data_IF_307754557973
#
_entry.id   IF_307754557973
#
_cell.length_a   1.000
_cell.length_b   1.000
_cell.length_c   1.000
_cell.angle_alpha   90.00
_cell.angle_beta   90.00
_cell.angle_gamma   90.00
#
_symmetry.space_group_name_H-M   'P 1'
#
loop_
_entity.id
_entity.type
_entity.pdbx_description
1 polymer ?
#
# COMPACT_ATOMS: atom_id res chain seq x y z
N UNK A 1 -10.89 -1.22 -25.95
CA UNK A 1 -9.26 -2.30 -25.36
C UNK A 1 -10.73 -3.80 -25.49
N UNK A 2 -10.24 -5.22 -26.03
CA UNK A 2 -10.98 -6.04 -26.01
C UNK A 2 -10.98 -6.84 -24.42
N UNK A 3 -9.78 -6.51 -24.34
CA UNK A 3 -9.53 -7.21 -23.05
C UNK A 3 -9.28 -5.73 -21.43
N UNK A 4 -10.36 -5.17 -20.47
CA UNK A 4 -9.74 -4.81 -18.95
C UNK A 4 -9.84 -5.18 -18.03
N UNK A 5 -8.41 -4.81 -17.07
CA UNK A 5 -8.11 -5.23 -15.87
C UNK A 5 -8.38 -4.00 -15.03
N UNK A 6 -9.01 -4.41 -13.92
CA UNK A 6 -9.65 -3.37 -13.38
C UNK A 6 -9.10 -4.10 -11.69
N UNK A 7 -8.29 -3.04 -10.93
CA UNK A 7 -7.64 -3.17 -9.97
C UNK A 7 -8.38 -2.59 -8.77
N UNK A 8 -8.96 -3.27 -7.61
CA UNK A 8 -10.40 -2.58 -6.97
C UNK A 8 -9.17 -1.86 -5.72
N UNK A 9 -7.70 -2.23 -5.14
CA UNK A 9 -6.85 -1.86 -4.65
C UNK A 9 -8.00 -1.57 -3.21
N UNK A 10 -8.56 -2.03 -2.82
CA UNK A 10 -9.74 -2.08 -1.58
C UNK A 10 -10.77 -3.60 -1.76
N UNK A 11 -10.09 -3.81 -0.53
CA UNK A 11 -11.11 -5.53 -0.28
C UNK A 11 -12.51 -5.15 -0.71
N UNK A 12 -13.07 -4.08 -0.11
CA UNK A 12 -14.54 -3.67 0.36
C UNK A 12 -15.13 -3.70 -1.26
N UNK A 13 -14.59 -3.43 -2.54
CA UNK A 13 -14.97 -2.94 -3.90
C UNK A 13 -14.77 -4.41 -4.24
N UNK A 14 -13.58 -5.16 -4.31
CA UNK A 14 -13.37 -6.89 -4.92
C UNK A 14 -15.03 -7.07 -5.07
N UNK A 15 -15.61 -7.70 -4.65
CA UNK A 15 -16.91 -7.91 -4.63
C UNK A 15 -17.83 -7.10 -5.64
N UNK A 16 -17.71 -6.28 -5.85
CA UNK A 16 -18.62 -4.76 -6.37
C UNK A 16 -18.17 -4.93 -7.85
N UNK A 17 -16.97 -4.96 -7.80
CA UNK A 17 -16.40 -5.11 -9.47
C UNK A 17 -17.01 -6.23 -10.34
N UNK A 18 -16.33 -7.43 -8.85
CA UNK A 18 -16.72 -8.52 -9.78
C UNK A 18 -18.10 -8.85 -10.33
N UNK A 19 -19.08 -8.35 -9.35
CA UNK A 19 -20.35 -8.52 -9.80
C UNK A 19 -20.68 -7.18 -10.81
N UNK A 20 -20.03 -6.51 -11.17
CA UNK A 20 -19.64 -5.79 -12.97
C UNK A 20 -20.01 -6.23 -13.99
N UNK A 21 -18.64 -7.20 -13.78
CA UNK A 21 -18.63 -8.15 -15.30
C UNK A 21 -19.58 -8.66 -15.96
N UNK A 22 -20.69 -9.42 -15.67
CA UNK A 22 -21.75 -9.73 -16.51
C UNK A 22 -22.34 -8.56 -17.24
N UNK A 23 -22.58 -7.91 -16.44
CA UNK A 23 -23.05 -6.06 -17.50
C UNK A 23 -22.20 -5.79 -18.47
N UNK A 24 -21.09 -6.05 -18.48
CA UNK A 24 -19.27 -5.71 -19.82
C UNK A 24 -20.33 -6.44 -20.64
N UNK A 25 -20.86 -6.10 -22.01
CA UNK A 25 -21.29 -7.57 -23.03
C UNK A 25 -20.13 -7.38 -24.16
N UNK A 26 -19.68 -6.20 -24.48
CA UNK A 26 -18.70 -5.88 -25.68
C UNK A 26 -17.48 -6.27 -25.46
N UNK A 27 -17.05 -6.49 -24.02
CA UNK A 27 -15.51 -6.59 -23.74
C UNK A 27 -15.47 -7.36 -22.74
N UNK A 28 -13.77 -8.81 -22.60
CA UNK A 28 -13.58 -8.50 -21.52
C UNK A 28 -13.21 -8.21 -20.25
N UNK A 29 -13.81 -8.39 -18.94
CA UNK A 29 -13.64 -7.59 -17.66
C UNK A 29 -12.71 -8.52 -16.96
N UNK A 30 -11.84 -8.27 -16.22
CA UNK A 30 -10.74 -9.16 -15.23
C UNK A 30 -10.49 -8.40 -14.39
N UNK A 31 -11.26 -9.08 -12.98
CA UNK A 31 -10.92 -7.75 -12.03
C UNK A 31 -9.66 -8.71 -11.23
N UNK A 32 -8.92 -8.16 -10.68
CA UNK A 32 -7.59 -8.49 -10.20
C UNK A 32 -7.77 -8.77 -8.53
N UNK A 33 -7.43 -9.57 -7.42
CA UNK A 33 -7.69 -9.18 -6.27
C UNK A 33 -6.90 -8.08 -5.33
N UNK A 34 -6.28 -7.20 -6.08
CA UNK A 34 -6.14 -6.08 -4.96
C UNK A 34 -6.92 -5.22 -4.22
N UNK A 35 -6.15 -5.64 -2.71
CA UNK A 35 -6.28 -5.20 -2.05
C UNK A 35 -6.19 -3.84 -1.21
N UNK A 36 -4.86 -3.57 -2.27
CA UNK A 36 -3.96 -2.13 -1.97
C UNK A 36 -3.47 -1.37 -2.80
N UNK A 37 -3.25 -0.06 -2.65
CA UNK A 37 -3.05 0.76 -3.62
C UNK A 37 -1.21 0.52 -3.90
N UNK A 38 -0.51 -0.24 -3.15
CA UNK A 38 0.84 -0.46 -3.27
C UNK A 38 0.40 -2.01 -4.49
N UNK A 39 -0.04 -2.76 -3.67
CA UNK A 39 -0.77 -4.10 -4.65
C UNK A 39 -0.80 -3.61 -6.30
N UNK A 40 -2.09 -2.66 -6.67
CA UNK A 40 -2.25 -2.34 -7.48
C UNK A 40 -1.23 -1.84 -8.18
N UNK A 41 -0.30 -1.03 -7.93
CA UNK A 41 1.27 -0.37 -8.65
C UNK A 41 1.93 -1.70 -8.88
N UNK A 42 2.24 -2.38 -8.29
CA UNK A 42 2.99 -3.71 -8.26
C UNK A 42 2.77 -4.52 -9.42
N UNK A 43 1.09 -4.70 -9.53
CA UNK A 43 0.87 -5.64 -10.84
C UNK A 43 0.51 -4.81 -11.87
N UNK A 44 0.49 -3.66 -11.92
CA UNK A 44 0.44 -2.68 -12.82
C UNK A 44 1.94 -2.59 -13.85
N UNK A 45 2.84 -2.76 -12.90
CA UNK A 45 4.97 -2.37 -13.36
C UNK A 45 5.16 -3.99 -14.34
N UNK A 46 4.47 -4.99 -13.98
CA UNK A 46 4.02 -6.28 -14.76
C UNK A 46 3.41 -6.52 -15.92
N UNK A 47 2.69 -5.35 -16.18
CA UNK A 47 1.65 -6.02 -17.37
C UNK A 47 2.29 -5.43 -18.67
N UNK A 48 2.14 -6.48 -19.66
CA UNK A 48 2.93 -6.30 -20.66
C UNK A 48 1.65 -6.66 -22.10
N UNK A 49 1.81 -5.66 -22.88
CA UNK A 49 0.96 -5.87 -23.92
C UNK A 49 0.94 -6.62 -24.85
N UNK A 50 1.85 -7.10 -24.63
CA UNK A 50 2.21 -8.69 -25.99
C UNK A 50 1.86 -9.62 -25.31
N UNK A 51 1.60 -9.89 -24.39
CA UNK A 51 1.50 -11.05 -23.58
C UNK A 51 -0.52 -11.55 -23.93
N UNK A 52 -0.75 -12.74 -23.55
CA UNK A 52 -2.20 -12.76 -23.67
C UNK A 52 -3.29 -12.08 -22.06
N UNK A 53 -4.01 -12.37 -21.79
CA UNK A 53 -4.66 -11.66 -20.91
C UNK A 53 -4.54 -12.81 -19.68
N UNK A 54 -4.89 -14.09 -19.78
CA UNK A 54 -4.14 -15.05 -18.62
C UNK A 54 -3.08 -14.85 -18.09
N UNK A 55 -2.05 -14.68 -18.83
CA UNK A 55 -0.93 -14.91 -18.30
C UNK A 55 -0.49 -13.42 -17.50
N UNK A 56 -0.92 -11.96 -18.49
CA UNK A 56 -0.98 -10.76 -17.60
C UNK A 56 -1.93 -11.10 -16.50
N UNK A 57 -2.97 -11.80 -16.03
CA UNK A 57 -3.57 -11.42 -14.85
C UNK A 57 -2.95 -12.65 -14.03
N UNK A 58 -2.01 -13.60 -14.68
CA UNK A 58 -1.09 -14.89 -13.39
C UNK A 58 -0.11 -13.42 -12.70
N UNK A 59 0.42 -13.25 -13.82
CA UNK A 59 1.91 -12.24 -13.39
C UNK A 59 1.25 -10.96 -12.59
N UNK A 60 0.79 -10.11 -12.78
CA UNK A 60 0.12 -9.00 -12.01
C UNK A 60 -0.32 -9.58 -10.63
N UNK A 61 -0.97 -10.70 -10.46
CA UNK A 61 -1.88 -11.32 -9.29
C UNK A 61 -0.33 -12.04 -8.39
N UNK A 62 0.25 -12.27 -9.32
CA UNK A 62 1.55 -12.95 -8.24
C UNK A 62 2.56 -11.76 -7.91
N UNK A 63 2.63 -10.44 -8.63
CA UNK A 63 3.22 -9.43 -8.35
C UNK A 63 2.66 -8.71 -6.70
N UNK A 64 1.21 -8.61 -7.21
CA UNK A 64 0.51 -7.90 -6.13
C UNK A 64 0.69 -9.05 -4.55
N UNK A 65 0.39 -9.99 -4.63
CA UNK A 65 0.92 -10.98 -3.72
C UNK A 65 2.28 -10.65 -3.15
N UNK A 66 3.40 -10.41 -3.59
CA UNK A 66 4.43 -10.35 -2.65
C UNK A 66 4.54 -8.82 -2.34
N UNK A 67 3.63 -8.37 -2.06
CA UNK A 67 3.97 -6.49 -1.51
C UNK A 67 3.44 -7.30 -0.70
N UNK A 68 4.11 -6.35 0.76
CA UNK A 68 3.03 -5.83 1.86
C UNK A 68 3.39 -4.33 2.20
N UNK A 69 1.42 -4.23 2.91
CA UNK A 69 1.58 -3.06 2.45
C UNK A 69 1.37 -2.71 4.25
N UNK A 70 1.77 -1.11 4.10
CA UNK A 70 1.77 -0.55 5.30
C UNK A 70 1.17 1.08 5.20
N UNK A 71 0.64 1.56 6.24
CA UNK A 71 -0.31 3.17 5.88
C UNK A 71 -0.25 3.77 6.96
N UNK A 72 0.16 5.12 7.50
CA UNK A 72 -0.25 5.83 8.50
C UNK A 72 -1.20 7.14 7.88
N UNK A 73 -1.99 6.88 9.31
CA UNK A 73 -3.44 7.51 9.42
C UNK A 73 -3.23 8.26 10.45
N UNK A 74 -4.63 8.66 10.43
CA UNK A 74 -4.59 9.42 11.80
C UNK A 74 -6.35 9.00 12.45
N UNK A 75 -6.52 8.81 13.60
CA UNK A 75 -8.02 8.09 14.11
C UNK A 75 -8.76 9.43 13.52
N UNK A 76 -9.70 8.93 12.99
CA UNK A 76 -11.31 10.52 12.80
C UNK A 76 -12.18 10.45 13.70
N UNK A 77 -11.97 9.48 15.12
CA UNK A 77 -13.22 9.85 16.18
C UNK A 77 -12.24 9.05 17.53
N UNK A 78 -12.70 9.29 18.65
CA UNK A 78 -12.45 8.32 20.09
C UNK A 78 -12.81 6.78 19.88
N UNK A 79 -12.07 6.38 19.58
CA UNK A 79 -12.08 4.66 19.84
C UNK A 79 -11.30 3.69 21.16
N UNK A 80 -11.57 2.48 21.02
CA UNK A 80 -10.71 1.27 21.82
C UNK A 80 -10.14 0.23 20.72
N UNK A 81 -8.52 0.13 21.12
CA UNK A 81 -8.25 -0.49 20.74
C UNK A 81 -7.53 -1.82 22.29
N UNK A 82 -7.67 -2.91 21.92
CA UNK A 82 -6.95 -3.91 23.00
C UNK A 82 -7.37 -3.51 24.58
N UNK A 83 -8.46 -2.57 25.32
CA UNK A 83 -8.34 -2.04 26.19
C UNK A 83 -7.69 -0.49 26.33
N UNK A 84 -6.82 -0.51 24.92
CA UNK A 84 -5.91 0.94 25.05
C UNK A 84 -7.24 1.74 24.35
N UNK A 85 -7.18 3.13 24.84
CA UNK A 85 -8.04 4.45 24.35
C UNK A 85 -7.39 4.96 23.45
N UNK A 86 -8.22 5.44 21.89
CA UNK A 86 -7.71 5.87 21.12
C UNK A 86 -8.22 7.04 21.01
N UNK A 87 -7.45 8.37 20.99
CA UNK A 87 -7.81 9.89 20.73
C UNK A 87 -8.18 10.40 19.22
N UNK A 88 -8.82 11.07 18.90
CA UNK A 88 -9.02 11.56 17.87
C UNK A 88 -7.99 12.42 17.60
N UNK A 89 -7.41 12.16 16.30
CA UNK A 89 -6.35 12.78 15.59
C UNK A 89 -4.65 12.05 16.09
N UNK A 90 -5.03 11.17 17.05
CA UNK A 90 -3.82 10.34 17.04
C UNK A 90 -3.29 9.66 15.87
N UNK A 91 -2.14 9.58 15.58
CA UNK A 91 -1.68 8.70 14.55
C UNK A 91 -1.59 7.31 15.21
N UNK A 92 -1.79 6.46 13.53
CA UNK A 92 -1.89 5.11 13.64
C UNK A 92 -1.16 4.86 12.58
N UNK A 93 -0.28 3.65 12.67
CA UNK A 93 0.95 3.01 11.68
C UNK A 93 -0.13 1.33 11.84
N UNK A 94 -0.31 1.10 10.78
CA UNK A 94 -1.31 0.07 10.02
C UNK A 94 -0.54 -0.75 9.25
N UNK A 95 -0.38 -2.38 9.61
CA UNK A 95 0.35 -3.05 9.26
C UNK A 95 -1.38 -4.14 8.27
N UNK A 96 -0.71 -3.71 6.97
CA UNK A 96 -2.01 -4.27 6.30
C UNK A 96 -3.54 -3.32 6.88
N UNK A 97 -4.71 -4.53 6.86
CA UNK A 97 -5.64 -3.97 8.16
C UNK A 97 -5.59 -3.25 9.52
N UNK A 98 -4.84 -3.81 10.13
CA UNK A 98 -4.22 -4.16 11.62
C UNK A 98 -3.59 -2.72 12.38
N UNK A 99 -3.93 -1.96 13.26
CA UNK A 99 -3.41 -1.07 13.87
C UNK A 99 -2.22 -1.42 14.92
N UNK A 100 -1.18 -1.33 14.44
CA UNK A 100 0.27 -1.80 15.12
C UNK A 100 0.85 -0.85 16.05
N UNK A 101 0.93 0.28 15.71
CA UNK A 101 1.60 1.30 16.33
C UNK A 101 0.23 2.56 16.69
N UNK A 102 0.71 3.38 17.58
CA UNK A 102 0.13 4.77 17.76
C UNK A 102 1.14 5.63 18.09
N UNK A 103 0.15 6.74 17.98
CA UNK A 103 1.68 7.99 18.86
C UNK A 103 1.34 9.08 18.14
N UNK A 104 1.90 10.19 18.47
CA UNK A 104 1.99 11.83 18.12
C UNK A 104 3.03 12.11 16.85
N UNK A 105 3.46 11.73 16.39
CA UNK A 105 4.73 11.61 15.36
C UNK A 105 4.86 10.50 14.12
N UNK A 106 4.12 11.53 12.92
CA UNK A 106 3.90 11.18 11.54
C UNK A 106 5.57 9.82 11.30
N UNK A 107 6.69 10.54 11.49
CA UNK A 107 8.07 10.05 10.91
C UNK A 107 8.19 8.79 11.68
N UNK A 108 7.55 8.76 13.14
CA UNK A 108 7.98 7.73 14.12
C UNK A 108 7.31 6.64 13.86
N UNK A 109 5.89 6.56 13.81
CA UNK A 109 4.78 5.84 13.51
C UNK A 109 5.58 5.40 12.22
N UNK A 110 5.51 5.29 11.00
CA UNK A 110 5.72 5.02 9.48
C UNK A 110 7.15 4.42 9.74
N UNK A 111 8.10 5.22 10.27
CA UNK A 111 9.73 4.15 10.55
C UNK A 111 9.20 2.80 11.23
N UNK A 112 8.24 3.14 12.34
CA UNK A 112 7.72 1.29 12.56
C UNK A 112 7.26 0.53 12.29
N UNK A 113 6.30 0.85 11.28
CA UNK A 113 5.45 0.39 10.39
C UNK A 113 6.64 -0.40 9.49
N UNK A 114 7.40 0.70 8.67
CA UNK A 114 8.20 -0.12 7.68
C UNK A 114 9.04 -1.74 8.34
N UNK A 115 9.87 -0.75 9.85
CA UNK A 115 10.49 -1.99 10.53
C UNK A 115 10.11 -3.09 10.72
N UNK A 116 8.71 -3.30 10.93
CA UNK A 116 7.71 -4.08 11.48
C UNK A 116 7.28 -5.15 10.18
N UNK A 117 7.24 -4.67 9.00
CA UNK A 117 6.96 -5.48 7.90
C UNK A 117 8.00 -6.21 6.98
N UNK A 118 9.43 -5.00 7.38
CA UNK A 118 10.10 -5.07 6.39
C UNK A 118 11.39 -6.61 6.87
N UNK A 119 11.77 -7.81 6.21
CA UNK A 119 12.60 -8.83 6.42
C UNK A 119 13.64 -8.86 5.50
N UNK A 120 14.76 -8.76 6.16
CA UNK A 120 15.91 -9.29 5.67
C UNK A 120 16.09 -10.00 4.54
N UNK A 121 16.71 -10.33 3.64
CA UNK A 121 16.40 -11.44 2.93
C UNK A 121 15.32 -11.84 2.14
N UNK A 122 14.33 -11.59 2.42
CA UNK A 122 12.78 -11.71 2.17
C UNK A 122 12.44 -10.18 1.19
N UNK A 123 12.73 -9.46 1.71
CA UNK A 123 12.43 -7.72 1.16
C UNK A 123 13.81 -7.38 0.82
N UNK A 124 13.57 -6.63 -0.11
CA UNK A 124 14.68 -5.31 -0.66
C UNK A 124 14.31 -3.91 -0.94
N UNK A 125 12.68 -3.64 -1.50
CA UNK A 125 12.37 -2.71 -2.26
C UNK A 125 11.32 -1.81 -1.22
N UNK A 126 11.32 -0.30 -0.77
CA UNK A 126 10.52 -0.32 0.00
C UNK A 126 10.08 1.40 -0.68
N UNK A 127 9.22 1.67 -0.96
CA UNK A 127 8.26 2.77 -1.97
C UNK A 127 7.43 3.40 -0.60
N UNK A 128 8.08 4.68 -0.53
CA UNK A 128 7.31 5.70 0.80
C UNK A 128 6.61 6.52 -0.34
N UNK A 129 5.12 6.28 -0.38
CA UNK A 129 4.21 7.58 -0.91
C UNK A 129 3.85 8.24 0.12
N UNK A 130 4.35 9.76 0.17
CA UNK A 130 3.42 10.28 0.71
C UNK A 130 2.09 11.29 0.37
N UNK A 131 0.97 11.62 1.40
CA UNK A 131 0.05 12.27 0.99
C UNK A 131 -0.02 13.76 1.55
N UNK A 132 -0.93 14.55 1.23
CA UNK A 132 -1.52 15.84 0.83
C UNK A 132 -1.24 16.45 2.50
N UNK A 133 -1.34 15.63 3.09
CA UNK A 133 -1.35 16.39 5.20
C UNK A 133 0.36 15.65 5.12
N UNK A 134 1.42 15.15 4.28
CA UNK A 134 2.38 15.64 5.18
C UNK A 134 3.33 16.08 3.76
N UNK A 135 4.98 15.59 3.93
CA UNK A 135 5.72 16.68 3.45
C UNK A 135 6.72 16.01 2.95
N UNK A 136 7.28 16.31 2.01
CA UNK A 136 8.80 16.01 0.99
C UNK A 136 9.75 15.90 1.98
N UNK A 137 9.77 16.66 3.28
CA UNK A 137 10.75 16.60 4.28
C UNK A 137 10.36 15.71 5.27
N UNK A 138 9.36 15.27 5.28
CA UNK A 138 8.86 13.97 6.62
C UNK A 138 9.33 12.77 5.82
N UNK A 139 9.19 12.71 4.36
CA UNK A 139 9.20 11.49 3.98
C UNK A 139 11.21 11.02 3.85
N UNK A 140 11.61 12.28 3.68
CA UNK A 140 13.38 12.30 3.65
C UNK A 140 13.75 11.64 4.91
N UNK A 141 13.88 12.09 5.76
CA UNK A 141 14.32 11.78 7.21
C UNK A 141 12.97 10.82 7.92
N UNK A 142 12.36 10.36 7.30
CA UNK A 142 12.34 8.76 7.33
C UNK A 142 13.05 7.83 6.62
N UNK A 143 13.30 8.10 5.16
CA UNK A 143 14.94 7.77 4.23
C UNK A 143 15.66 7.51 4.91
N UNK A 144 16.05 8.83 5.96
CA UNK A 144 17.41 8.69 6.10
C UNK A 144 17.19 7.68 7.71
N UNK A 145 16.52 7.68 8.62
CA UNK A 145 16.52 6.50 9.21
C UNK A 145 16.33 5.49 9.30
N UNK A 146 15.39 4.78 8.08
CA UNK A 146 15.94 3.65 7.73
C UNK A 146 16.86 3.02 6.89
N UNK A 147 17.36 4.32 5.87
CA UNK A 147 18.96 4.18 5.50
C UNK A 147 20.06 3.44 6.48
N UNK A 148 20.06 4.62 7.35
CA UNK A 148 21.01 4.38 9.12
C UNK A 148 20.78 3.19 9.52
N UNK A 149 19.41 2.36 9.16
CA UNK A 149 19.13 1.29 10.12
C UNK A 149 19.66 -0.11 9.05
N UNK A 150 19.06 0.14 7.84
CA UNK A 150 19.30 -1.43 6.86
C UNK A 150 20.33 -0.96 6.27
N UNK A 151 20.65 0.05 5.83
CA UNK A 151 21.82 0.35 4.60
C UNK A 151 21.53 -0.25 3.04
N UNK A 152 22.68 -0.97 2.70
CA UNK A 152 22.68 -1.77 1.26
C UNK A 152 20.98 -2.65 1.79
N UNK A 153 20.60 -3.18 2.80
CA UNK A 153 19.62 -4.36 2.71
C UNK A 153 18.24 -4.21 2.04
N UNK A 154 18.32 -2.74 2.22
CA UNK A 154 16.94 -1.68 1.30
C UNK A 154 17.12 -0.63 0.36
N UNK A 155 16.33 -0.93 -0.66
CA UNK A 155 16.21 0.36 -1.43
C UNK A 155 15.25 0.76 -1.18
N UNK A 156 15.14 2.32 -1.69
CA UNK A 156 14.13 3.40 -0.47
C UNK A 156 13.63 4.10 -1.89
N UNK A 157 12.71 4.25 -2.27
CA UNK A 157 11.77 5.03 -3.21
C UNK A 157 11.02 6.13 -2.42
N UNK A 158 10.97 7.51 -3.10
CA UNK A 158 9.87 8.62 -2.42
C UNK A 158 9.32 9.14 -3.62
N UNK A 159 7.68 8.92 -3.21
CA UNK A 159 6.85 9.40 -4.49
C UNK A 159 5.79 10.51 -3.35
N UNK A 160 5.83 11.57 -4.62
CA UNK A 160 4.47 12.10 -4.20
C UNK A 160 2.99 11.62 -4.09
N UNK A 161 2.36 11.36 -3.48
CA UNK A 161 1.20 10.74 -3.88
C UNK A 161 -0.49 11.62 -3.64
N UNK A 162 0.45 12.53 -3.33
CA UNK A 162 -0.82 13.58 -2.78
C UNK A 162 -1.93 12.89 -2.73
N UNK A 163 -2.39 11.79 -2.19
CA UNK A 163 -3.37 11.22 -1.71
C UNK A 163 -3.75 11.89 -0.05
N UNK A 164 -5.36 11.62 0.11
CA UNK A 164 -6.01 12.70 1.51
C UNK A 164 -6.06 11.66 2.47
N UNK A 165 -6.22 11.73 3.35
CA UNK A 165 -6.32 10.96 4.76
C UNK A 165 -4.88 10.29 5.40
N UNK A 166 -4.05 9.41 4.02
CA UNK A 166 -2.86 8.82 4.48
C UNK A 166 -1.98 9.65 4.45
N UNK A 167 -0.97 10.04 5.41
CA UNK A 167 0.37 10.64 5.37
C UNK A 167 0.77 10.40 4.92
N UNK A 168 1.35 8.38 5.34
CA UNK A 168 2.21 7.77 4.06
C UNK A 168 1.26 6.43 3.66
N UNK A 169 1.29 5.70 2.36
CA UNK A 169 1.46 4.40 2.26
C UNK A 169 2.82 4.20 1.85
N UNK A 170 2.97 2.65 2.24
CA UNK A 170 3.86 2.09 2.64
C UNK A 170 4.27 0.67 1.62
N UNK A 171 4.89 0.40 0.61
CA UNK A 171 4.92 -0.59 -0.06
C UNK A 171 6.51 -1.47 0.54
N UNK A 172 6.16 -2.38 0.26
CA UNK A 172 7.71 -3.48 1.13
C UNK A 172 7.03 -4.53 0.32
N UNK A 173 8.71 -4.68 -0.63
CA UNK A 173 8.72 -5.77 -1.57
C UNK A 173 9.64 -7.02 -1.46
#
# INVERSE_FOLDING_TARGET
AKTVFVLPNNKNIIMAAEQAIPLAKDRQVRVLQTKTIPQGISAMLVFDETQSADDNQMAMMDAAAHVETGSVTFAARDSELDGRPIKQGEIMGMCGSKIKFLGDDIVDIAFKTVDKLFKRGEHALVTLIYGADATEEQAQALENRLSEKYGSDMEISIVDGGQPIYYFLLSVE
#
